data_IF_877072863558
#
_entry.id   IF_877072863558
#
_cell.length_a   1.000
_cell.length_b   1.000
_cell.length_c   1.000
_cell.angle_alpha   90.00
_cell.angle_beta   90.00
_cell.angle_gamma   90.00
#
_symmetry.space_group_name_H-M   'P 1'
#
loop_
_entity.id
_entity.type
_entity.pdbx_description
1 polymer ?
#
# COMPACT_ATOMS: atom_id res chain seq x y z
N UNK A 1 44.73 -10.89 -11.70
CA UNK A 1 44.44 -10.54 -10.48
C UNK A 1 43.25 -10.20 -10.74
N UNK A 2 42.30 -10.86 -10.34
CA UNK A 2 40.78 -10.66 -10.19
C UNK A 2 40.51 -9.60 -9.40
N UNK A 3 40.17 -8.64 -10.16
CA UNK A 3 39.19 -7.40 -9.76
C UNK A 3 37.87 -8.37 -8.29
N UNK A 4 37.98 -8.77 -7.49
CA UNK A 4 37.23 -8.80 -6.27
C UNK A 4 35.91 -8.25 -7.13
N UNK A 5 34.79 -8.44 -7.45
CA UNK A 5 34.12 -7.95 -7.86
C UNK A 5 33.11 -7.28 -6.65
N UNK A 6 32.53 -6.24 -7.13
CA UNK A 6 32.43 -5.11 -6.08
C UNK A 6 31.31 -5.80 -5.33
N UNK A 7 31.15 -5.88 -4.28
CA UNK A 7 29.55 -6.51 -3.83
C UNK A 7 28.61 -5.84 -4.40
N UNK A 8 27.64 -6.62 -4.20
CA UNK A 8 26.53 -6.24 -5.31
C UNK A 8 25.96 -5.17 -3.84
N UNK A 9 25.94 -4.22 -4.59
CA UNK A 9 24.73 -2.84 -3.60
C UNK A 9 24.05 -3.93 -3.11
N UNK A 10 23.67 -3.35 -1.84
CA UNK A 10 22.73 -3.76 -0.84
C UNK A 10 21.60 -3.06 -1.70
N UNK A 11 20.20 -4.55 -1.51
CA UNK A 11 19.27 -3.62 -2.88
C UNK A 11 18.91 -1.99 -2.22
N UNK A 12 19.11 -1.41 -2.83
CA UNK A 12 19.13 0.07 -2.70
C UNK A 12 17.61 -0.13 -2.92
N UNK A 13 16.73 0.86 -2.63
CA UNK A 13 15.54 1.60 -3.15
C UNK A 13 16.28 2.36 -4.21
N UNK A 14 16.23 1.78 -5.64
CA UNK A 14 16.24 2.74 -6.80
C UNK A 14 15.65 3.87 -6.40
N UNK A 15 15.83 5.04 -6.57
CA UNK A 15 15.16 6.35 -6.73
C UNK A 15 14.03 6.12 -8.01
N UNK A 16 14.33 5.16 -8.92
CA UNK A 16 13.35 4.37 -10.30
C UNK A 16 12.46 3.88 -9.90
N UNK A 17 12.45 3.04 -8.52
CA UNK A 17 11.19 2.35 -7.86
C UNK A 17 9.82 2.67 -7.81
N UNK A 18 9.02 2.34 -8.85
CA UNK A 18 7.44 2.90 -9.05
C UNK A 18 6.69 2.11 -7.80
N UNK A 19 5.56 2.41 -7.08
CA UNK A 19 5.01 2.29 -5.98
C UNK A 19 3.66 2.93 -7.03
N UNK A 20 2.63 1.41 -6.91
CA UNK A 20 0.94 2.39 -6.95
C UNK A 20 0.23 2.54 -6.08
N UNK A 21 -0.86 3.18 -5.93
CA UNK A 21 -1.83 3.21 -4.73
C UNK A 21 -3.20 2.79 -5.58
N UNK A 22 -3.66 2.65 -4.57
CA UNK A 22 -5.45 2.59 -5.26
C UNK A 22 -6.01 2.26 -4.03
N UNK A 23 -7.82 3.32 -4.05
CA UNK A 23 -8.22 3.55 -3.22
C UNK A 23 -9.32 2.48 -3.72
N UNK A 24 -10.28 1.76 -3.14
CA UNK A 24 -11.89 1.12 -3.82
C UNK A 24 -13.19 1.92 -3.37
N UNK A 25 -13.11 3.02 -3.06
CA UNK A 25 -14.20 4.06 -2.33
C UNK A 25 -14.97 3.92 -4.07
N UNK A 26 -15.96 3.68 -3.61
CA UNK A 26 -17.12 3.88 -5.14
C UNK A 26 -16.77 2.62 -5.89
N UNK A 27 -15.28 1.87 -6.11
CA UNK A 27 -15.55 0.62 -7.05
C UNK A 27 -15.99 -0.47 -7.70
N UNK A 28 -16.40 -1.14 -8.42
CA UNK A 28 -16.62 -2.31 -8.27
C UNK A 28 -15.51 -3.18 -8.71
N UNK A 29 -15.50 -4.60 -8.24
CA UNK A 29 -14.62 -5.56 -8.36
C UNK A 29 -14.01 -5.48 -10.17
N UNK A 30 -14.70 -5.52 -11.05
CA UNK A 30 -14.45 -5.61 -12.03
C UNK A 30 -13.83 -4.80 -12.57
N UNK A 31 -14.19 -3.06 -12.08
CA UNK A 31 -13.06 -2.12 -12.59
C UNK A 31 -12.02 -2.09 -11.74
N UNK A 32 -11.92 -2.49 -10.61
CA UNK A 32 -10.81 -2.41 -9.81
C UNK A 32 -9.69 -3.41 -10.18
N UNK A 33 -10.10 -5.05 -10.60
CA UNK A 33 -9.05 -5.46 -11.17
C UNK A 33 -8.47 -5.23 -12.77
N UNK A 34 -9.76 -4.26 -13.18
CA UNK A 34 -8.80 -3.83 -14.81
C UNK A 34 -7.95 -2.91 -14.61
N UNK A 35 -8.51 -1.91 -13.61
CA UNK A 35 -7.37 -0.66 -13.54
C UNK A 35 -6.17 -1.53 -12.88
N UNK A 36 -5.60 -2.39 -12.20
CA UNK A 36 -4.33 -2.91 -11.71
C UNK A 36 -3.78 -3.83 -12.52
N UNK A 37 -4.62 -4.51 -13.42
CA UNK A 37 -4.10 -4.91 -14.75
C UNK A 37 -3.50 -4.19 -15.72
N UNK A 38 -4.39 -3.26 -16.06
CA UNK A 38 -3.76 -2.30 -16.74
C UNK A 38 -2.39 -1.58 -16.58
N UNK A 39 -2.18 -0.92 -15.31
CA UNK A 39 -1.26 -0.41 -14.67
C UNK A 39 -0.16 -1.98 -14.69
N UNK A 40 0.01 -2.73 -15.03
CA UNK A 40 0.42 -3.64 -14.83
C UNK A 40 1.06 -4.64 -13.76
N UNK A 41 -0.12 -3.96 -12.17
CA UNK A 41 0.58 -4.40 -10.83
C UNK A 41 0.58 -6.04 -10.90
N UNK A 42 1.24 -6.37 -10.09
CA UNK A 42 2.01 -8.15 -9.79
C UNK A 42 1.26 -8.38 -8.79
N UNK A 43 1.42 -7.08 -7.91
CA UNK A 43 1.07 -7.51 -5.72
C UNK A 43 0.20 -6.41 -5.80
N UNK A 44 -0.13 -6.63 -4.80
CA UNK A 44 -1.80 -5.98 -3.64
C UNK A 44 -1.34 -5.81 -2.46
N UNK A 45 -0.53 -4.73 -1.44
CA UNK A 45 -0.29 -4.49 -0.22
C UNK A 45 -1.31 -3.99 0.24
N UNK A 46 -2.03 -4.85 1.11
CA UNK A 46 -2.96 -4.29 1.94
C UNK A 46 -2.71 -3.47 3.07
N UNK A 47 -2.55 -2.05 2.98
CA UNK A 47 -2.75 -1.69 4.12
C UNK A 47 -3.58 -1.03 5.14
N UNK A 48 -4.94 -1.58 4.74
CA UNK A 48 -5.92 -1.55 5.89
C UNK A 48 -5.88 -2.36 7.24
N UNK A 49 -5.73 -1.79 8.30
CA UNK A 49 -6.18 -2.16 9.62
C UNK A 49 -6.82 -3.53 10.16
N UNK A 50 -7.90 -3.44 9.35
CA UNK A 50 -9.19 -4.05 9.24
C UNK A 50 -9.75 -4.55 7.76
N UNK A 51 -9.66 -5.38 7.21
CA UNK A 51 -9.33 -5.88 6.03
C UNK A 51 -10.73 -6.58 5.55
N UNK A 52 -11.76 -5.26 6.51
CA UNK A 52 -13.22 -5.67 6.07
C UNK A 52 -13.75 -4.53 5.28
N UNK A 53 -14.48 -4.94 4.42
CA UNK A 53 -15.75 -3.83 3.92
C UNK A 53 -17.05 -4.12 3.09
N UNK A 54 -18.10 -3.30 3.20
CA UNK A 54 -19.90 -3.79 3.24
C UNK A 54 -19.64 -3.80 1.67
N UNK A 55 -18.69 -2.98 1.09
CA UNK A 55 -18.46 -3.08 -0.44
C UNK A 55 -18.12 -4.43 -0.82
N UNK A 56 -19.05 -4.92 -1.92
CA UNK A 56 -19.05 -6.84 -2.37
C UNK A 56 -17.81 -6.64 -3.07
N UNK A 57 -16.95 -7.78 -2.44
CA UNK A 57 -15.82 -8.27 -2.83
C UNK A 57 -14.22 -7.69 -2.76
N UNK A 58 -14.74 -6.61 -1.55
CA UNK A 58 -13.51 -6.30 -1.08
C UNK A 58 -12.66 -6.65 0.19
N UNK A 59 -13.19 -7.53 0.94
CA UNK A 59 -13.04 -7.53 2.39
C UNK A 59 -12.05 -9.00 1.81
N UNK A 60 -11.23 -9.61 2.87
CA UNK A 60 -9.92 -9.58 2.58
C UNK A 60 -9.98 -11.38 1.85
N UNK A 61 -10.94 -12.35 2.18
CA UNK A 61 -11.10 -13.46 1.31
C UNK A 61 -11.71 -13.51 0.07
N UNK A 62 -12.62 -12.83 -0.01
CA UNK A 62 -13.04 -12.54 -1.63
C UNK A 62 -12.03 -11.96 -2.53
N UNK A 63 -11.39 -10.96 -1.98
CA UNK A 63 -10.79 -9.93 -2.92
C UNK A 63 -9.17 -10.63 -2.88
N UNK A 64 -8.74 -11.34 -2.23
CA UNK A 64 -7.63 -12.11 -2.22
C UNK A 64 -8.08 -13.62 -3.29
N UNK A 65 -8.77 -13.67 -3.15
CA UNK A 65 -9.08 -14.78 -4.18
C UNK A 65 -9.71 -14.22 -5.31
N UNK A 66 -10.36 -12.94 -6.05
CA UNK A 66 -10.07 -12.60 -7.19
C UNK A 66 -8.98 -11.73 -7.79
N UNK A 67 -8.00 -11.69 -6.86
CA UNK A 67 -6.68 -11.10 -7.38
C UNK A 67 -5.29 -12.38 -7.61
N UNK A 68 -5.99 -13.97 -6.86
CA UNK A 68 -5.53 -14.66 -7.19
C UNK A 68 -5.70 -15.07 -9.05
N UNK A 69 -6.66 -15.14 -9.15
CA UNK A 69 -7.67 -15.44 -10.63
C UNK A 69 -6.90 -14.88 -11.87
N UNK A 70 -6.82 -13.71 -11.32
CA UNK A 70 -5.88 -12.84 -12.22
C UNK A 70 -4.45 -13.00 -12.04
N UNK A 71 -3.94 -13.16 -11.71
CA UNK A 71 -2.61 -13.69 -11.53
C UNK A 71 -1.94 -12.70 -10.41
N UNK A 72 -2.42 -12.06 -9.78
CA UNK A 72 -1.75 -11.02 -8.93
C UNK A 72 -2.07 -11.68 -7.07
N UNK A 73 -0.86 -11.21 -6.75
CA UNK A 73 -0.18 -11.75 -5.24
C UNK A 73 -1.41 -10.91 -4.11
N UNK A 74 -1.21 -10.83 -2.99
CA UNK A 74 -2.01 -10.42 -2.15
C UNK A 74 -1.70 -10.32 -0.86
N UNK A 75 -0.95 -9.31 -0.15
CA UNK A 75 -0.24 -9.54 0.95
C UNK A 75 -1.02 -8.46 2.25
N UNK A 76 -1.07 -8.47 3.13
CA UNK A 76 -1.57 -8.26 3.90
C UNK A 76 -0.77 -7.60 5.29
N UNK A 77 -0.99 -6.08 5.25
CA UNK A 77 0.47 -5.63 6.32
C UNK A 77 -0.50 -4.51 7.50
N UNK A 78 -1.16 -5.57 8.01
CA UNK A 78 -2.21 -4.46 9.46
C UNK A 78 -1.14 -3.79 10.14
N UNK A 79 -0.19 -3.89 10.74
CA UNK A 79 -0.29 -3.06 11.04
C UNK A 79 0.85 -1.52 10.50
N UNK A 80 0.39 -1.70 9.08
CA UNK A 80 0.93 -0.13 8.35
C UNK A 80 -0.91 0.61 8.17
N UNK A 81 -1.79 -0.29 8.56
CA UNK A 81 -3.15 0.25 8.97
C UNK A 81 -3.10 1.56 9.85
N UNK A 82 -4.27 2.02 10.09
CA UNK A 82 -4.71 3.39 10.80
C UNK A 82 -5.69 2.92 12.21
N UNK A 83 -5.56 3.03 12.91
CA UNK A 83 -6.06 2.74 14.24
C UNK A 83 -7.64 3.43 14.04
N UNK A 84 -8.40 3.10 14.62
CA UNK A 84 -9.95 3.65 14.80
C UNK A 84 -9.69 4.69 14.78
N UNK A 85 -9.14 5.81 15.56
CA UNK A 85 -9.26 7.17 15.68
C UNK A 85 -8.98 7.84 14.34
N UNK A 86 -7.95 7.27 13.83
CA UNK A 86 -7.37 7.80 12.44
C UNK A 86 -8.45 7.59 11.34
N UNK A 87 -9.16 6.02 11.26
CA UNK A 87 -9.91 6.24 10.36
C UNK A 87 -10.97 6.89 10.28
N UNK A 88 -11.65 7.40 11.71
CA UNK A 88 -12.94 8.16 12.16
C UNK A 88 -12.65 9.34 11.19
N UNK A 89 -10.80 10.20 11.64
CA UNK A 89 -10.77 11.84 11.48
C UNK A 89 -10.88 11.39 9.90
N UNK A 90 -10.08 9.80 9.39
CA UNK A 90 -10.28 10.19 7.95
C UNK A 90 -11.28 10.42 6.97
N UNK A 91 -12.43 9.47 7.46
CA UNK A 91 -13.86 10.13 7.47
C UNK A 91 -14.47 11.53 7.66
N UNK A 92 -13.59 12.28 8.32
CA UNK A 92 -14.42 13.60 8.74
C UNK A 92 -13.56 14.79 8.25
N UNK A 93 -12.53 14.25 7.10
CA UNK A 93 -11.60 15.14 6.33
C UNK A 93 -10.70 15.51 7.16
N UNK A 94 -10.51 15.38 8.58
CA UNK A 94 -9.40 16.14 9.97
C UNK A 94 -8.51 15.24 9.78
N UNK A 95 -7.57 16.01 8.79
CA UNK A 95 -6.20 15.37 8.28
C UNK A 95 -4.84 15.64 9.01
N UNK A 96 -5.30 16.77 10.16
CA UNK A 96 -4.49 17.03 10.87
C UNK A 96 -4.58 15.69 12.61
N UNK A 97 -5.62 15.31 12.88
CA UNK A 97 -6.01 14.33 13.54
C UNK A 97 -5.16 13.02 12.83
N UNK A 98 -5.70 12.98 11.94
CA UNK A 98 -5.31 11.34 11.27
C UNK A 98 -3.40 11.39 11.25
N UNK A 99 -2.82 12.48 10.55
CA UNK A 99 -1.57 12.35 10.84
C UNK A 99 -0.71 11.93 12.22
N UNK A 100 -1.86 12.83 12.97
CA UNK A 100 -1.10 12.71 14.62
C UNK A 100 -1.16 11.06 14.77
N UNK A 101 -2.27 10.79 14.95
CA UNK A 101 -2.78 9.12 14.61
C UNK A 101 -1.62 8.44 14.50
N UNK A 102 -1.60 8.35 13.09
CA UNK A 102 -0.81 7.61 12.47
C UNK A 102 0.63 8.00 12.29
N UNK A 103 1.06 8.78 12.88
CA UNK A 103 2.66 9.07 13.16
C UNK A 103 2.85 8.33 14.38
N UNK A 104 2.39 8.19 15.58
CA UNK A 104 2.09 7.05 16.56
C UNK A 104 2.13 5.86 16.21
N UNK A 105 1.33 5.52 14.94
CA UNK A 105 1.64 4.26 14.96
C UNK A 105 2.44 4.10 14.30
N UNK A 106 2.87 4.21 13.09
CA UNK A 106 4.32 4.39 12.66
C UNK A 106 5.51 4.50 13.33
N UNK A 107 5.40 4.79 14.18
CA UNK A 107 6.36 4.91 15.42
C UNK A 107 6.24 3.62 16.01
N UNK A 108 5.56 2.91 16.31
CA UNK A 108 5.76 1.25 16.43
C UNK A 108 6.20 0.20 15.92
N UNK A 109 7.30 -0.29 16.92
CA UNK A 109 7.93 -1.32 16.41
C UNK A 109 7.52 -2.42 15.60
N UNK A 110 6.43 -2.61 15.68
CA UNK A 110 5.91 -3.88 14.22
C UNK A 110 5.39 -3.13 13.18
N UNK A 111 4.91 -1.64 13.62
CA UNK A 111 4.91 -0.97 12.06
C UNK A 111 6.00 -0.68 11.36
N UNK A 112 7.06 -0.85 11.90
CA UNK A 112 8.51 -0.29 11.15
C UNK A 112 8.86 -1.03 10.99
N UNK A 113 8.60 -2.33 11.35
CA UNK A 113 8.90 -4.07 10.46
C UNK A 113 8.10 -4.22 9.16
N UNK A 114 6.95 -3.69 9.91
CA UNK A 114 6.08 -4.23 8.49
C UNK A 114 6.30 -3.02 7.57
N UNK A 115 6.75 -1.64 7.77
CA UNK A 115 7.10 -0.80 6.78
C UNK A 115 8.20 -1.44 6.13
N UNK A 116 9.37 -1.92 6.42
CA UNK A 116 10.27 -2.86 5.83
C UNK A 116 9.99 -3.38 4.94
N UNK A 117 9.23 -4.53 5.42
CA UNK A 117 8.76 -5.45 4.75
C UNK A 117 7.68 -5.05 3.51
N UNK A 118 7.57 -3.90 3.76
CA UNK A 118 6.66 -3.62 2.36
C UNK A 118 7.83 -2.71 1.56
N UNK A 119 8.54 -2.27 1.83
CA UNK A 119 9.78 -1.43 0.77
C UNK A 119 10.28 -2.71 0.04
N UNK A 120 10.85 -3.88 0.66
CA UNK A 120 11.49 -4.98 0.03
C UNK A 120 10.04 -5.44 -0.78
N UNK A 121 8.75 -5.79 -0.65
CA UNK A 121 7.92 -6.49 -1.27
C UNK A 121 7.72 -5.81 -2.67
N UNK A 122 7.74 -4.06 -2.42
CA UNK A 122 7.76 -3.22 -3.42
C UNK A 122 8.77 -3.39 -4.56
N UNK A 123 10.15 -3.52 -3.98
CA UNK A 123 11.34 -3.70 -4.84
C UNK A 123 11.22 -5.37 -5.71
N UNK A 124 10.69 -6.16 -5.68
CA UNK A 124 10.77 -7.57 -6.01
C UNK A 124 9.53 -7.23 -7.46
N UNK A 125 8.88 -6.26 -7.06
CA UNK A 125 7.69 -6.54 -8.23
C UNK A 125 6.68 -5.90 -8.11
N UNK A 126 6.35 -5.07 -9.26
CA UNK A 126 5.25 -3.66 -9.35
C UNK A 126 4.00 -3.84 -8.36
N UNK A 127 3.96 -3.48 -7.62
CA UNK A 127 3.06 -3.70 -6.09
C UNK A 127 2.26 -2.45 -6.06
N UNK A 128 1.24 -2.52 -5.88
CA UNK A 128 0.22 -1.43 -5.29
C UNK A 128 -0.02 -1.35 -3.85
N UNK A 129 -0.54 -0.07 -3.30
CA UNK A 129 -0.92 -0.21 -1.64
C UNK A 129 -2.64 0.15 -1.97
N UNK A 130 -3.46 -0.64 -1.09
CA UNK A 130 -4.63 -0.40 -0.99
C UNK A 130 -5.22 0.21 0.34
N UNK A 131 -6.04 0.93 0.08
CA UNK A 131 -6.77 1.35 1.19
C UNK A 131 -8.11 1.56 0.67
N UNK A 132 -9.25 2.94 1.49
CA UNK A 132 -10.41 2.61 1.38
C UNK A 132 -10.40 3.73 0.46
N UNK A 133 -10.15 4.82 0.38
CA UNK A 133 -10.41 6.17 -0.31
C UNK A 133 -9.87 6.16 -1.26
N UNK A 134 -10.57 6.80 -2.43
CA UNK A 134 -10.55 7.03 -3.35
C UNK A 134 -9.41 8.04 -4.08
N UNK A 135 -9.66 9.09 -2.58
CA UNK A 135 -8.37 10.04 -2.64
C UNK A 135 -7.18 10.05 -1.88
N UNK A 136 -6.27 10.22 -2.36
CA UNK A 136 -5.24 9.73 -1.58
C UNK A 136 -4.46 10.63 -0.45
N UNK A 137 -5.36 12.11 -0.99
CA UNK A 137 -4.89 13.16 0.03
C UNK A 137 -5.90 12.47 1.41
N UNK A 138 -7.31 11.61 1.66
CA UNK A 138 -7.47 11.45 2.80
C UNK A 138 -7.64 9.95 3.07
N UNK A 139 -6.37 9.43 2.71
CA UNK A 139 -5.79 8.03 2.93
C UNK A 139 -4.66 8.25 3.73
N UNK A 140 -4.07 7.46 4.66
CA UNK A 140 -2.72 7.51 5.10
C UNK A 140 -1.74 6.84 4.43
N UNK A 141 -2.10 5.97 3.15
CA UNK A 141 -1.80 5.41 2.34
C UNK A 141 -0.03 6.42 1.60
N UNK A 142 -0.77 7.72 1.84
CA UNK A 142 0.14 9.01 1.25
C UNK A 142 0.95 9.24 2.57
N UNK A 143 0.54 9.17 3.76
CA UNK A 143 1.25 9.70 5.08
C UNK A 143 2.15 8.36 4.88
N UNK A 144 2.33 7.37 4.49
CA UNK A 144 3.00 6.47 4.91
C UNK A 144 4.50 6.24 3.80
N UNK A 145 3.66 6.43 2.66
CA UNK A 145 4.90 7.00 1.53
C UNK A 145 5.55 8.09 2.17
N UNK A 146 4.87 8.93 2.35
CA UNK A 146 5.87 10.60 2.67
C UNK A 146 6.61 9.97 3.77
N UNK A 147 6.69 8.63 4.88
CA UNK A 147 7.46 8.41 5.45
C UNK A 147 8.47 7.70 5.91
N UNK A 148 8.18 6.60 4.29
CA UNK A 148 8.99 5.46 3.93
C UNK A 148 9.38 5.06 2.44
N UNK A 149 8.54 6.31 1.79
CA UNK A 149 8.30 5.85 0.17
C UNK A 149 9.70 6.65 -0.14
N UNK A 150 10.75 7.68 0.13
CA UNK A 150 11.18 8.59 0.02
C UNK A 150 12.22 8.45 -0.88
N UNK A 151 12.65 8.72 -2.56
CA UNK A 151 12.97 7.88 -3.76
C UNK A 151 12.30 7.28 -4.70
N UNK A 152 11.05 7.01 -3.87
CA UNK A 152 10.36 6.19 -4.82
C UNK A 152 9.12 7.48 -5.91
N UNK A 153 9.25 6.90 -6.86
CA UNK A 153 7.99 6.91 -7.62
C UNK A 153 6.61 6.92 -7.46
N UNK A 154 5.97 7.67 -7.17
CA UNK A 154 4.46 7.16 -6.32
C UNK A 154 3.49 7.60 -8.09
N UNK A 155 2.51 6.51 -8.28
CA UNK A 155 1.47 6.43 -8.67
C UNK A 155 0.55 6.21 -8.47
N UNK A 156 -0.92 7.17 -8.46
CA UNK A 156 -1.94 7.11 -7.39
C UNK A 156 -2.66 6.66 -9.28
N UNK A 157 -3.95 5.17 -9.12
CA UNK A 157 -4.65 4.35 -9.94
C UNK A 157 -6.17 5.13 -9.25
N UNK A 158 -6.70 5.51 -9.80
CA UNK A 158 -8.32 5.66 -9.90
C UNK A 158 -8.91 4.42 -10.91
N UNK A 159 -9.87 4.35 -10.56
CA UNK A 159 -10.74 3.17 -10.70
C UNK A 159 -11.98 4.04 -11.65
#
# INVERSE_FOLDING_TARGET
MEGLGAPDPAPHFNAMTTIFTIGYEGATVDGFLATLKQAGVARLIDVRALPLSRRPGFSKSPLAAALKEVGIEYVHLKDLGTPKRGRDAAKKGDVGTLREVYDDQLAQPEAQMAAARMLDLASEKPSVLLCYERDPCHCHRTLLLEAVGQGMTVVDLYV
#
